data_IF_693113194440
#
_entry.id   IF_693113194440
#
_cell.length_a   1.000
_cell.length_b   1.000
_cell.length_c   1.000
_cell.angle_alpha   90.00
_cell.angle_beta   90.00
_cell.angle_gamma   90.00
#
_symmetry.space_group_name_H-M   'P 1'
#
loop_
_entity.id
_entity.type
_entity.pdbx_description
1 polymer ?
#
# COMPACT_ATOMS: atom_id res chain seq x y z
N UNK A 1 19.25 -6.34 2.93
CA UNK A 1 18.84 -7.38 3.42
C UNK A 1 17.45 -6.74 2.93
N UNK A 2 16.34 -7.07 1.74
CA UNK A 2 15.44 -6.47 1.23
C UNK A 2 14.21 -7.08 2.28
N UNK A 3 13.64 -6.19 2.74
CA UNK A 3 12.72 -6.58 3.84
C UNK A 3 11.18 -6.62 3.31
N UNK A 4 10.75 -7.45 2.99
CA UNK A 4 9.48 -7.76 2.40
C UNK A 4 8.34 -7.26 3.17
N UNK A 5 7.50 -6.30 3.03
CA UNK A 5 6.56 -5.42 3.73
C UNK A 5 5.20 -5.71 2.90
N UNK A 6 4.92 -6.98 3.06
CA UNK A 6 3.22 -7.35 2.39
C UNK A 6 2.22 -6.53 2.71
N UNK A 7 1.79 -5.59 3.86
CA UNK A 7 0.95 -4.92 4.52
C UNK A 7 0.96 -3.85 4.14
N UNK A 8 0.46 -3.35 3.95
CA UNK A 8 -0.17 -2.02 3.28
C UNK A 8 -0.19 -0.85 4.70
N UNK A 9 -0.26 -1.89 5.77
CA UNK A 9 -0.51 -1.28 7.08
C UNK A 9 1.20 -0.84 8.00
N UNK A 10 1.65 -1.94 7.42
CA UNK A 10 2.91 -1.96 7.80
C UNK A 10 3.98 -0.95 6.92
N UNK A 11 3.75 -0.53 5.74
CA UNK A 11 4.33 0.57 4.81
C UNK A 11 4.13 1.64 5.95
N UNK A 12 2.84 2.04 6.14
CA UNK A 12 2.78 3.26 6.94
C UNK A 12 3.46 3.87 7.76
N UNK A 13 4.10 2.62 9.02
CA UNK A 13 5.03 2.38 9.57
C UNK A 13 6.76 2.39 8.99
N UNK A 14 6.72 2.13 7.97
CA UNK A 14 8.25 2.36 7.71
C UNK A 14 8.94 3.81 7.78
N UNK A 15 10.01 3.55 7.27
CA UNK A 15 10.76 4.73 6.80
C UNK A 15 11.12 5.51 5.67
N UNK A 16 11.23 6.69 5.44
CA UNK A 16 11.06 7.20 4.30
C UNK A 16 12.00 6.19 3.16
N UNK A 17 11.74 6.62 2.07
CA UNK A 17 12.91 5.88 1.03
C UNK A 17 13.15 4.27 1.32
N UNK A 18 12.67 3.27 2.00
CA UNK A 18 12.95 2.22 2.60
C UNK A 18 11.62 1.36 0.80
N UNK A 19 12.15 0.78 0.55
CA UNK A 19 11.86 -0.10 -0.75
C UNK A 19 10.93 -1.03 0.07
N UNK A 20 9.74 -1.41 -1.11
CA UNK A 20 8.61 -2.43 -0.01
C UNK A 20 8.30 -2.98 -1.64
N UNK A 21 7.50 -4.39 -1.16
CA UNK A 21 6.55 -4.96 -2.07
C UNK A 21 5.38 -5.37 -1.42
N UNK A 22 4.51 -4.69 -1.93
CA UNK A 22 2.85 -5.22 -1.61
C UNK A 22 2.21 -5.74 -2.68
N UNK A 23 0.73 -6.25 -1.95
CA UNK A 23 -0.82 -6.59 -2.61
C UNK A 23 -1.49 -5.89 -2.57
N UNK A 24 -2.22 -5.04 -3.11
CA UNK A 24 -3.47 -4.05 -3.19
C UNK A 24 -4.73 -3.95 -4.33
N UNK A 25 -5.74 -4.07 -3.79
CA UNK A 25 -6.57 -4.25 -4.24
C UNK A 25 -6.97 -2.40 -5.41
N UNK A 26 -6.87 -2.15 -6.70
CA UNK A 26 -7.58 -0.96 -7.01
C UNK A 26 -8.81 -0.60 -6.47
N UNK A 27 -8.78 0.74 -5.69
CA UNK A 27 -10.18 1.17 -5.08
C UNK A 27 -10.17 2.53 -6.34
N UNK A 28 -8.95 3.33 -6.56
CA UNK A 28 -9.29 4.48 -7.23
C UNK A 28 -8.00 4.74 -8.68
N UNK A 29 -8.22 5.20 -9.58
CA UNK A 29 -7.16 5.96 -10.20
C UNK A 29 -7.70 7.23 -10.82
N UNK A 30 -6.53 8.39 -9.99
CA UNK A 30 -6.78 9.47 -10.38
C UNK A 30 -5.57 10.18 -11.86
N UNK A 31 -6.05 10.29 -12.67
CA UNK A 31 -5.38 10.56 -13.94
C UNK A 31 -4.55 11.96 -13.75
N UNK A 32 -5.25 13.08 -12.84
CA UNK A 32 -4.72 14.35 -12.84
C UNK A 32 -3.52 14.54 -12.52
N UNK A 33 -3.05 13.29 -11.84
CA UNK A 33 -2.01 12.97 -10.48
C UNK A 33 -0.91 12.00 -10.95
N UNK A 34 -1.38 11.42 -11.85
CA UNK A 34 -1.48 9.80 -12.07
C UNK A 34 -1.14 9.11 -10.71
N UNK A 35 -1.93 8.85 -10.05
CA UNK A 35 -1.96 8.17 -8.01
C UNK A 35 -3.09 7.11 -8.70
N UNK A 36 -2.67 5.93 -8.44
CA UNK A 36 -3.49 4.92 -7.86
C UNK A 36 -3.65 4.65 -6.10
N UNK A 37 -4.99 4.37 -5.90
CA UNK A 37 -5.60 4.08 -4.39
C UNK A 37 -5.98 2.52 -4.40
N UNK A 38 -4.76 2.09 -3.34
CA UNK A 38 -4.95 0.74 -3.15
C UNK A 38 -4.96 0.44 -1.95
N UNK A 39 -6.34 -0.59 -1.85
CA UNK A 39 -6.77 -0.76 -0.20
C UNK A 39 -6.15 -2.28 -0.26
N UNK A 40 -6.24 -2.79 0.93
CA UNK A 40 -6.09 -4.32 1.27
C UNK A 40 -6.69 -4.62 3.21
N UNK A 41 -7.68 -5.19 3.01
CA UNK A 41 -8.16 -5.65 4.62
C UNK A 41 -7.77 -6.30 5.74
N UNK A 42 -5.59 -6.59 5.27
CA UNK A 42 -5.05 -7.38 6.19
C UNK A 42 -4.65 -6.37 7.03
N UNK A 43 -4.09 -6.72 8.34
CA UNK A 43 -5.29 -7.74 8.86
C UNK A 43 -6.27 -7.71 9.27
N UNK A 44 -7.19 -8.51 9.53
CA UNK A 44 -8.46 -8.46 10.02
C UNK A 44 -10.14 -7.21 9.41
N UNK A 45 -10.70 -7.25 8.86
CA UNK A 45 -11.37 -6.16 8.90
C UNK A 45 -11.53 -4.97 9.78
N UNK A 46 -10.81 -3.68 10.01
CA UNK A 46 -10.42 -2.67 10.59
C UNK A 46 -11.55 -1.78 10.35
N UNK A 47 -12.07 -1.19 11.35
CA UNK A 47 -13.00 0.30 10.96
C UNK A 47 -12.62 1.00 9.68
N UNK A 48 -10.98 1.27 9.83
CA UNK A 48 -10.64 2.09 8.59
C UNK A 48 -9.29 1.04 7.67
N UNK A 49 -10.02 0.85 6.43
CA UNK A 49 -9.19 0.06 5.73
C UNK A 49 -7.84 0.92 5.05
N UNK A 50 -6.30 0.16 5.57
CA UNK A 50 -5.22 0.77 5.15
C UNK A 50 -5.38 0.98 4.11
N UNK A 51 -4.86 2.21 3.47
CA UNK A 51 -4.58 2.81 2.12
C UNK A 51 -3.43 3.18 1.48
N UNK A 52 -3.15 3.09 0.47
CA UNK A 52 -1.84 3.40 -0.23
C UNK A 52 -1.96 4.02 -0.99
N UNK A 53 -1.43 5.19 -1.43
CA UNK A 53 -1.45 5.87 -2.15
C UNK A 53 -0.05 5.68 -3.33
N UNK A 54 -0.18 5.32 -4.60
CA UNK A 54 1.28 5.02 -5.30
C UNK A 54 1.32 5.98 -6.49
N UNK A 55 1.89 6.64 -6.41
CA UNK A 55 2.03 7.29 -7.42
C UNK A 55 3.19 6.53 -8.41
N UNK A 56 2.27 6.92 -10.05
CA UNK A 56 2.63 5.59 -10.89
C UNK A 56 3.18 6.48 -12.48
N UNK A 57 3.68 8.03 -12.30
CA UNK A 57 4.19 8.80 -13.05
C UNK A 57 6.03 7.75 -13.90
N UNK A 58 6.40 7.61 -12.94
CA UNK A 58 7.35 6.63 -12.80
C UNK A 58 7.58 5.52 -14.18
N UNK A 59 6.67 4.27 -13.70
CA UNK A 59 6.12 3.50 -14.55
C UNK A 59 5.09 3.43 -15.64
N UNK A 60 4.51 4.54 -16.07
CA UNK A 60 3.58 4.71 -16.86
C UNK A 60 3.75 4.29 -18.02
N UNK A 61 5.02 4.23 -18.66
CA UNK A 61 5.26 3.58 -20.28
C UNK A 61 4.96 1.77 -20.05
N UNK A 62 4.77 1.19 -19.06
CA UNK A 62 4.67 -0.51 -18.16
C UNK A 62 3.29 -0.44 -18.22
N UNK A 63 2.60 0.23 -17.25
CA UNK A 63 1.66 -0.04 -17.30
C UNK A 63 0.47 -0.01 -18.78
N UNK A 64 -0.71 -1.48 -18.64
CA UNK A 64 -1.81 -1.71 -19.65
C UNK A 64 -2.60 -0.82 -18.81
N UNK A 65 -3.77 -0.39 -19.85
CA UNK A 65 -5.64 0.05 -19.45
C UNK A 65 -6.00 -0.96 -18.79
N UNK A 66 -5.30 -2.11 -19.03
CA UNK A 66 -6.15 -3.51 -18.08
C UNK A 66 -5.68 -3.38 -16.90
N UNK A 67 -4.39 -3.19 -16.31
CA UNK A 67 -3.85 -3.09 -15.14
C UNK A 67 -3.83 -1.92 -14.22
N UNK A 68 -5.41 -1.00 -14.45
CA UNK A 68 -6.10 0.22 -14.03
C UNK A 68 -7.10 -0.10 -13.79
N UNK A 69 -8.19 -1.49 -13.33
CA UNK A 69 -9.25 -1.43 -13.45
C UNK A 69 -9.79 -1.53 -12.19
N UNK A 70 -10.49 -0.95 -11.68
CA UNK A 70 -11.05 -1.20 -10.06
C UNK A 70 -11.57 -2.44 -9.87
N UNK A 71 -11.51 -2.55 -8.29
CA UNK A 71 -11.75 -4.04 -7.71
C UNK A 71 -10.60 -5.22 -8.60
N UNK A 72 -9.40 -4.55 -9.41
CA UNK A 72 -8.21 -5.59 -9.49
C UNK A 72 -7.13 -5.78 -8.64
N UNK A 73 -6.60 -6.75 -8.55
CA UNK A 73 -5.63 -7.14 -7.54
C UNK A 73 -3.98 -6.82 -8.35
N UNK A 74 -3.23 -6.15 -7.81
CA UNK A 74 -1.87 -5.79 -8.09
C UNK A 74 -0.87 -5.98 -7.25
N UNK A 75 0.39 -6.32 -7.94
CA UNK A 75 1.19 -6.34 -7.29
C UNK A 75 2.37 -4.98 -7.47
N UNK A 76 2.96 -4.28 -6.43
CA UNK A 76 3.38 -3.55 -6.57
C UNK A 76 5.14 -2.74 -5.65
N UNK A 77 5.85 -2.55 -6.33
CA UNK A 77 7.13 -2.78 -5.72
C UNK A 77 7.68 -1.19 -5.84
N UNK A 78 8.27 -0.84 -4.74
CA UNK A 78 8.00 0.91 -4.92
C UNK A 78 9.50 1.63 -3.74
N UNK A 79 8.78 3.11 -3.60
CA UNK A 79 9.69 3.40 -2.18
C UNK A 79 8.77 3.98 -1.82
N UNK A 80 8.54 3.43 -0.67
CA UNK A 80 8.08 4.67 0.68
C UNK A 80 8.19 6.41 0.09
N UNK A 81 7.86 7.08 0.11
CA UNK A 81 7.23 8.55 0.17
C UNK A 81 7.64 8.92 1.38
N UNK A 82 8.30 10.06 2.08
CA UNK A 82 7.25 11.40 2.84
C UNK A 82 6.43 11.62 2.56
N UNK A 83 5.10 11.81 2.68
CA UNK A 83 4.10 12.60 2.74
C UNK A 83 3.99 13.61 2.60
N UNK A 84 4.56 14.75 1.98
CA UNK A 84 4.58 16.32 1.42
C UNK A 84 2.84 16.24 0.65
N UNK A 85 1.83 16.76 1.50
CA UNK A 85 0.72 17.82 0.72
C UNK A 85 -0.38 16.97 0.49
N UNK A 86 -0.98 16.29 1.13
CA UNK A 86 -2.43 16.63 1.58
C UNK A 86 -2.79 17.12 2.91
N UNK A 87 -1.97 17.62 4.23
CA UNK A 87 -1.92 17.78 5.20
C UNK A 87 -2.57 19.75 5.03
N UNK A 88 -3.40 20.19 3.73
CA UNK A 88 -3.84 21.18 3.72
C UNK A 88 -4.58 21.56 5.44
N UNK A 89 -3.90 22.93 5.77
CA UNK A 89 -4.09 23.56 6.84
C UNK A 89 -5.88 23.82 6.72
N UNK A 90 -6.72 23.00 7.98
CA UNK A 90 -8.08 24.08 7.67
C UNK A 90 -8.87 23.20 9.01
N UNK A 91 -8.35 24.19 10.01
CA UNK A 91 -8.55 24.03 11.52
C UNK A 91 -9.84 23.51 11.24
N UNK A 92 -10.86 22.80 12.25
CA UNK A 92 -11.90 22.07 12.46
C UNK A 92 -11.82 21.10 13.11
N UNK A 93 -12.45 20.95 14.15
CA UNK A 93 -12.33 19.58 15.67
C UNK A 93 -12.25 18.08 15.29
N UNK A 94 -12.65 17.72 14.05
CA UNK A 94 -11.99 16.45 13.31
C UNK A 94 -10.93 15.96 13.78
N UNK A 95 -9.91 16.22 14.61
CA UNK A 95 -8.75 15.93 15.10
C UNK A 95 -8.28 14.19 14.88
N UNK A 96 -9.25 13.66 15.46
CA UNK A 96 -8.96 12.06 16.25
C UNK A 96 -8.98 11.65 14.45
N UNK A 97 -10.55 11.34 13.85
CA UNK A 97 -10.04 10.19 12.82
C UNK A 97 -9.83 10.91 11.55
N UNK A 98 -9.33 12.04 11.31
CA UNK A 98 -8.45 12.47 9.93
C UNK A 98 -6.92 12.04 10.23
N UNK A 99 -6.58 11.83 11.76
CA UNK A 99 -5.35 11.54 12.28
C UNK A 99 -5.23 9.95 12.51
N UNK A 100 -6.25 9.17 12.39
CA UNK A 100 -6.16 7.59 12.46
C UNK A 100 -6.65 7.40 11.19
N UNK A 101 -6.98 8.23 9.70
CA UNK A 101 -6.85 7.57 8.70
C UNK A 101 -5.74 8.26 8.14
N UNK A 102 -4.89 9.05 8.58
CA UNK A 102 -3.38 9.88 7.88
C UNK A 102 -2.38 8.92 8.16
N UNK A 103 -2.40 7.70 9.60
CA UNK A 103 -1.79 6.80 10.07
C UNK A 103 -2.22 5.39 9.37
N UNK A 104 -3.06 5.56 8.82
CA UNK A 104 -3.33 4.01 8.21
C UNK A 104 -2.80 3.98 6.55
N UNK A 105 -2.74 5.49 6.47
CA UNK A 105 -2.45 5.53 4.86
C UNK A 105 -0.77 5.75 4.47
N UNK A 106 -0.50 5.39 3.20
CA UNK A 106 1.06 5.56 2.86
C UNK A 106 1.31 6.14 1.44
N UNK A 107 2.29 6.90 1.43
CA UNK A 107 2.43 7.20 -0.36
C UNK A 107 3.50 6.48 -0.78
N UNK A 108 3.34 5.51 -2.18
CA UNK A 108 4.45 5.21 -2.53
C UNK A 108 4.98 5.67 -3.88
N UNK A 109 5.97 5.75 -4.46
CA UNK A 109 6.24 6.15 -5.65
C UNK A 109 6.43 4.77 -6.42
N UNK A 110 5.88 4.38 -7.36
CA UNK A 110 5.94 2.73 -7.68
C UNK A 110 7.14 2.93 -9.10
N UNK A 111 7.93 1.75 -9.09
CA UNK A 111 9.05 1.23 -9.79
C UNK A 111 8.62 0.62 -10.68
N UNK A 112 7.79 -0.48 -10.32
CA UNK A 112 7.01 -1.82 -10.78
C UNK A 112 5.77 -2.57 -10.30
N UNK A 113 4.42 -1.79 -11.17
CA UNK A 113 2.96 -2.75 -11.04
C UNK A 113 2.84 -3.48 -11.66
N UNK A 114 2.21 -4.69 -11.51
CA UNK A 114 1.43 -5.29 -12.47
C UNK A 114 0.12 -6.00 -12.17
N UNK A 115 -0.69 -6.72 -12.87
CA UNK A 115 -1.74 -7.50 -12.46
C UNK A 115 -1.18 -8.54 -11.45
N UNK A 116 -2.32 -9.16 -10.49
CA UNK A 116 -1.93 -10.25 -9.92
C UNK A 116 -3.02 -11.19 -10.77
N UNK A 117 -3.74 -11.06 -11.26
CA UNK A 117 -4.66 -12.25 -12.06
C UNK A 117 -6.08 -12.87 -11.05
N UNK A 118 -6.41 -13.46 -11.13
CA UNK A 118 -6.85 -14.22 -10.15
C UNK A 118 -6.35 -15.00 -8.77
N UNK A 119 -5.84 -14.22 -7.95
CA UNK A 119 -5.25 -14.54 -6.37
C UNK A 119 -6.47 -14.84 -5.69
N UNK A 120 -6.13 -15.91 -5.00
CA UNK A 120 -6.67 -16.55 -4.19
C UNK A 120 -6.28 -15.60 -2.97
N UNK A 121 -7.06 -14.27 -2.01
CA UNK A 121 -6.07 -13.46 -1.15
C UNK A 121 -6.14 -14.14 -0.07
N UNK A 122 -7.28 -15.14 0.44
CA UNK A 122 -6.99 -15.99 1.87
C UNK A 122 -5.81 -16.94 2.07
N UNK A 123 -5.00 -17.63 0.57
CA UNK A 123 -4.23 -18.19 1.15
C UNK A 123 -2.96 -17.44 0.95
N UNK A 124 -2.95 -16.16 0.70
CA UNK A 124 -1.61 -15.22 -0.09
C UNK A 124 -1.66 -14.66 1.85
N UNK A 125 -2.67 -14.13 2.38
CA UNK A 125 -2.30 -13.96 3.70
C UNK A 125 -2.02 -14.80 5.01
N UNK A 126 -2.44 -15.94 4.51
CA UNK A 126 -2.24 -17.28 5.58
C UNK A 126 -0.39 -17.07 4.91
N UNK A 127 -0.05 -17.43 4.17
CA UNK A 127 1.15 -17.22 3.78
C UNK A 127 2.31 -16.16 4.19
N UNK A 128 1.54 -15.39 3.97
CA UNK A 128 1.98 -13.69 4.95
C UNK A 128 2.09 -14.03 6.17
N UNK A 129 1.52 -14.22 6.90
CA UNK A 129 1.50 -14.79 8.58
C UNK A 129 2.36 -15.57 8.85
N UNK A 130 2.30 -16.64 8.12
CA UNK A 130 3.73 -17.46 8.38
C UNK A 130 5.22 -17.07 8.04
N UNK A 131 5.40 -16.18 6.68
CA UNK A 131 6.26 -15.66 6.64
C UNK A 131 6.67 -14.54 7.87
N UNK A 132 5.86 -13.72 8.44
CA UNK A 132 5.77 -12.55 9.10
C UNK A 132 6.52 -13.31 10.80
N UNK A 133 5.49 -14.71 10.98
CA UNK A 133 5.90 -15.31 11.87
C UNK A 133 7.34 -15.71 12.17
N UNK A 134 7.65 -16.35 10.90
CA UNK A 134 9.13 -17.18 10.69
C UNK A 134 10.16 -15.83 11.01
N UNK A 135 10.18 -14.70 10.26
CA UNK A 135 10.36 -13.41 10.68
C UNK A 135 10.88 -12.94 12.02
N UNK A 136 10.31 -12.96 12.94
CA UNK A 136 9.59 -12.64 14.63
C UNK A 136 10.63 -13.39 14.66
N UNK A 137 10.53 -15.17 14.73
CA UNK A 137 11.28 -16.14 15.46
C UNK A 137 12.66 -15.51 15.07
N UNK A 138 13.45 -15.17 13.62
CA UNK A 138 14.02 -15.21 13.41
C UNK A 138 14.98 -13.56 14.45
N UNK A 139 14.57 -13.18 14.52
CA UNK A 139 14.52 -12.04 15.29
C UNK A 139 14.72 -12.11 16.96
N UNK A 140 14.21 -12.81 17.36
CA UNK A 140 14.37 -13.64 18.70
C UNK A 140 15.85 -14.05 19.30
N UNK A 141 16.22 -14.45 17.99
CA UNK A 141 17.12 -15.57 18.47
C UNK A 141 18.18 -14.52 18.22
#
# INVERSE_FOLDING_TARGET
MMRMRLAIRTISKSRSREKVRFLGCIANYTTATATLTLQHAYPSPSPHLPTAYVDVNPPLSALKPTDTQFGEWVNVIGYVTDGSSLAGSSGGDKRGELKSRARASANVQAVMLWSAGAIDVGEYERVLEDRLEAEKRAKAR
#
